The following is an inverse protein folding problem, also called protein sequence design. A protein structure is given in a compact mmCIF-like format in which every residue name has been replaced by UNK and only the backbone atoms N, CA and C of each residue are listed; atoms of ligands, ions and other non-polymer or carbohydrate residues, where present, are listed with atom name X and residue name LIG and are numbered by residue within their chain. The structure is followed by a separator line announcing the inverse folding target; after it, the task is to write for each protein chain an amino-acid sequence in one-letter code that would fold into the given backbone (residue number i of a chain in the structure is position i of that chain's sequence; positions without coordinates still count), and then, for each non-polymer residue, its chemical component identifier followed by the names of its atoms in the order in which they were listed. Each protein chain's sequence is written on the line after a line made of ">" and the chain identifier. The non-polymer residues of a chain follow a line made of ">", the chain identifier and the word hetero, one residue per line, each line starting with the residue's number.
data_IF_678027747933
#
_entry.id   IF_678027747933
#
_cell.length_a   1.000
_cell.length_b   1.000
_cell.length_c   1.000
_cell.angle_alpha   90.00
_cell.angle_beta   90.00
_cell.angle_gamma   90.00
#
_symmetry.space_group_name_H-M   'P 1'
#
loop_
_entity.id
_entity.type
_entity.pdbx_description
1 polymer ?
#
# COMPACT_ATOMS: atom_id res chain seq x y z
N UNK A 1 -5.55 68.36 -26.77
CA UNK A 1 -5.54 67.88 -25.63
C UNK A 1 -6.58 67.26 -25.65
N UNK A 2 -6.55 65.83 -24.55
CA UNK A 2 -7.58 64.62 -24.31
C UNK A 2 -7.66 64.16 -25.72
N UNK A 3 -6.97 62.56 -25.58
CA UNK A 3 -7.13 61.49 -25.08
C UNK A 3 -8.65 60.45 -24.79
N UNK A 4 -8.17 59.45 -25.73
CA UNK A 4 -9.17 58.41 -25.88
C UNK A 4 -8.19 57.13 -25.90
N UNK A 5 -7.44 56.33 -25.61
CA UNK A 5 -7.72 55.17 -24.74
C UNK A 5 -8.69 54.31 -26.20
N UNK A 6 -7.67 53.03 -26.35
CA UNK A 6 -7.27 51.61 -25.51
C UNK A 6 -7.84 50.56 -26.35
N UNK A 7 -7.68 49.89 -27.18
CA UNK A 7 -7.36 48.66 -27.91
C UNK A 7 -7.85 47.53 -26.65
N UNK A 8 -9.02 47.40 -26.94
CA UNK A 8 -9.70 45.65 -26.20
C UNK A 8 -9.06 44.85 -26.67
N UNK A 9 -8.16 43.98 -26.68
CA UNK A 9 -8.10 42.60 -26.90
C UNK A 9 -8.90 41.56 -26.09
N UNK A 10 -9.72 40.81 -26.64
CA UNK A 10 -10.57 40.14 -25.73
C UNK A 10 -10.15 38.82 -26.08
N UNK A 11 -8.98 38.38 -25.23
CA UNK A 11 -8.21 36.91 -24.85
C UNK A 11 -9.39 36.14 -25.05
N UNK A 12 -9.82 34.94 -25.94
CA UNK A 12 -10.64 34.09 -25.93
C UNK A 12 -9.95 32.93 -24.61
N UNK A 13 -10.35 33.02 -23.52
CA UNK A 13 -9.87 31.44 -22.75
C UNK A 13 -10.23 30.47 -23.04
N UNK A 14 -10.17 29.63 -23.65
CA UNK A 14 -10.50 28.18 -24.10
C UNK A 14 -10.07 27.70 -22.73
N UNK A 15 -11.08 26.59 -22.47
CA UNK A 15 -11.07 25.49 -21.23
C UNK A 15 -10.11 24.84 -21.57
N UNK A 16 -8.67 24.44 -21.18
CA UNK A 16 -8.13 23.22 -21.56
C UNK A 16 -8.68 22.43 -20.29
N UNK A 17 -9.80 21.63 -21.18
CA UNK A 17 -9.81 20.34 -20.09
C UNK A 17 -8.55 19.35 -20.27
N UNK A 18 -7.79 19.30 -19.83
CA UNK A 18 -6.51 18.46 -19.16
C UNK A 18 -7.30 17.64 -18.46
N UNK A 19 -7.63 16.17 -19.33
CA UNK A 19 -7.78 15.07 -19.20
C UNK A 19 -6.78 14.84 -17.69
N UNK A 20 -7.05 15.15 -16.50
CA UNK A 20 -7.00 14.22 -15.41
C UNK A 20 -6.60 13.08 -15.23
N UNK A 21 -6.45 12.31 -17.02
CA UNK A 21 -5.73 10.89 -16.54
C UNK A 21 -4.30 10.92 -15.85
N UNK A 22 -4.63 10.68 -14.02
CA UNK A 22 -3.71 10.05 -13.54
C UNK A 22 -3.01 8.75 -14.15
N UNK A 23 -1.58 9.04 -14.43
CA UNK A 23 -0.89 7.75 -14.82
C UNK A 23 -1.51 7.05 -13.55
N UNK A 24 -1.59 5.74 -14.59
CA UNK A 24 -1.80 4.57 -13.37
C UNK A 24 -0.32 4.56 -12.83
N UNK A 25 -0.69 4.57 -11.34
CA UNK A 25 0.87 4.94 -10.68
C UNK A 25 1.68 3.43 -10.75
N UNK A 26 2.82 3.37 -11.36
CA UNK A 26 3.57 2.32 -11.47
C UNK A 26 4.19 2.13 -10.10
N UNK A 27 2.78 0.95 -9.72
CA UNK A 27 2.73 0.40 -8.31
C UNK A 27 4.44 -0.45 -8.39
N UNK A 28 5.67 -0.54 -8.82
CA UNK A 28 7.03 -0.78 -8.95
C UNK A 28 6.85 -2.54 -8.83
N UNK A 29 5.94 -2.88 -9.13
CA UNK A 29 5.61 -4.84 -9.30
C UNK A 29 6.29 -4.96 -10.45
N UNK A 30 7.23 -5.78 -10.11
CA UNK A 30 8.14 -6.40 -11.89
C UNK A 30 7.27 -6.95 -12.03
N UNK A 31 7.12 -6.81 -13.62
CA UNK A 31 6.39 -7.59 -14.26
C UNK A 31 6.34 -9.38 -14.47
N UNK A 32 7.46 -9.74 -13.97
CA UNK A 32 8.03 -11.00 -13.80
C UNK A 32 7.19 -12.25 -12.49
N UNK A 33 6.52 -11.07 -11.57
CA UNK A 33 5.78 -11.53 -10.84
C UNK A 33 4.50 -12.07 -10.99
N UNK A 34 4.08 -13.14 -10.20
CA UNK A 34 2.84 -13.96 -10.73
C UNK A 34 1.89 -13.42 -9.28
N UNK A 35 0.95 -12.88 -9.73
CA UNK A 35 0.04 -12.22 -8.65
C UNK A 35 -1.22 -13.38 -8.22
N UNK A 36 -0.90 -13.98 -7.01
CA UNK A 36 -1.48 -15.13 -6.31
C UNK A 36 -2.47 -14.80 -5.74
N UNK A 37 -2.74 -13.84 -5.08
CA UNK A 37 -4.44 -13.04 -4.13
C UNK A 37 -3.99 -11.57 -4.04
N UNK A 38 -5.14 -11.14 -3.61
CA UNK A 38 -5.36 -9.89 -3.34
C UNK A 38 -6.68 -9.96 -1.94
N UNK A 39 -5.80 -9.45 -1.21
CA UNK A 39 -6.91 -9.07 -0.03
C UNK A 39 -7.07 -7.96 0.59
N UNK A 40 -8.42 -7.34 0.69
CA UNK A 40 -9.05 -5.63 0.66
C UNK A 40 -9.92 -5.64 2.04
N UNK A 41 -9.53 -4.84 3.11
CA UNK A 41 -10.03 -4.82 4.48
C UNK A 41 -9.77 -3.40 5.01
N UNK A 42 -10.21 -3.18 5.97
CA UNK A 42 -10.51 -2.63 7.23
C UNK A 42 -9.87 -2.84 8.79
N UNK A 43 -9.11 -2.36 9.22
CA UNK A 43 -8.26 -2.71 10.76
C UNK A 43 -8.59 -1.13 11.28
N UNK A 44 -9.23 -1.89 12.66
CA UNK A 44 -9.22 -0.73 13.78
C UNK A 44 -7.76 -0.46 14.18
N UNK A 45 -7.66 0.99 14.57
CA UNK A 45 -6.14 1.06 15.45
C UNK A 45 -6.38 0.14 16.67
N UNK A 46 -4.92 -0.30 16.93
CA UNK A 46 -4.69 -1.10 17.69
C UNK A 46 -5.16 -2.34 17.82
N UNK A 47 -5.53 -2.46 16.73
CA UNK A 47 -6.09 -3.99 16.48
C UNK A 47 -5.35 -4.82 14.95
N UNK A 48 -5.46 -5.86 15.24
CA UNK A 48 -4.91 -7.15 14.37
C UNK A 48 -6.04 -7.73 13.46
N UNK A 49 -5.31 -8.10 12.16
CA UNK A 49 -6.31 -8.74 11.37
C UNK A 49 -4.88 -9.98 10.91
N UNK A 50 -5.66 -11.16 10.99
CA UNK A 50 -4.44 -12.47 10.81
C UNK A 50 -5.41 -13.10 9.30
N UNK A 51 -3.81 -13.22 8.54
CA UNK A 51 -4.12 -14.22 7.55
C UNK A 51 -2.96 -15.63 7.16
N UNK A 52 -3.32 -16.40 6.61
CA UNK A 52 -2.75 -17.61 6.47
C UNK A 52 -2.27 -17.98 4.79
N UNK A 53 -1.00 -17.86 4.89
CA UNK A 53 -0.29 -18.18 3.28
C UNK A 53 0.15 -19.78 3.39
N UNK A 54 -0.98 -20.53 2.52
CA UNK A 54 -0.27 -21.58 2.33
C UNK A 54 0.23 -22.80 1.03
N UNK A 55 0.24 -21.43 0.39
CA UNK A 55 1.61 -21.39 -1.11
C UNK A 55 2.62 -21.87 -0.83
N UNK A 56 3.21 -23.27 -1.29
CA UNK A 56 4.91 -23.37 -1.16
C UNK A 56 5.35 -23.08 -1.94
N UNK A 57 6.76 -22.66 -1.81
CA UNK A 57 7.93 -21.63 -2.69
C UNK A 57 8.14 -20.78 -1.83
N UNK A 58 8.95 -19.53 -2.72
CA UNK A 58 9.30 -18.23 -2.34
C UNK A 58 7.72 -17.40 -2.59
N UNK A 59 7.53 -16.87 -1.56
CA UNK A 59 6.56 -15.93 -1.65
C UNK A 59 6.72 -14.31 -1.19
N UNK A 60 6.18 -13.47 -2.15
CA UNK A 60 6.11 -11.85 -1.47
C UNK A 60 4.95 -11.35 -1.40
N UNK A 61 5.07 -10.85 -0.51
CA UNK A 61 3.54 -10.36 0.39
C UNK A 61 4.19 -8.43 0.07
N UNK A 62 3.30 -8.09 -0.78
CA UNK A 62 3.06 -6.49 -1.11
C UNK A 62 2.07 -6.02 -0.78
N UNK A 63 1.68 -5.33 0.56
CA UNK A 63 0.58 -4.39 1.17
C UNK A 63 0.68 -2.96 0.98
N UNK A 64 -0.30 -2.73 0.55
CA UNK A 64 -0.60 -0.76 0.80
C UNK A 64 -1.33 -0.13 1.44
N UNK A 65 -0.83 0.85 2.57
CA UNK A 65 -1.65 1.39 3.16
C UNK A 65 -2.77 2.66 2.50
N UNK A 66 -3.66 1.88 2.58
CA UNK A 66 -4.35 3.26 1.60
C UNK A 66 -5.11 4.23 2.52
N UNK A 67 -5.09 4.12 3.93
CA UNK A 67 -5.36 4.91 5.23
C UNK A 67 -4.54 4.83 6.19
N UNK A 68 -3.86 5.47 6.95
CA UNK A 68 -3.44 5.19 8.08
C UNK A 68 -2.08 4.27 7.93
N UNK A 69 -1.38 4.30 8.66
CA UNK A 69 0.15 3.32 8.83
C UNK A 69 -0.23 1.52 9.35
N UNK A 70 0.09 0.89 8.45
CA UNK A 70 -0.29 -0.31 8.73
C UNK A 70 0.91 -1.10 9.08
N UNK A 71 1.51 -2.32 10.14
CA UNK A 71 2.53 -3.09 9.56
C UNK A 71 2.47 -4.54 9.41
N UNK A 72 3.40 -5.19 8.74
CA UNK A 72 3.03 -6.72 8.44
C UNK A 72 3.81 -7.32 8.99
N UNK A 73 3.57 -8.71 9.84
CA UNK A 73 4.62 -9.47 10.68
C UNK A 73 3.80 -10.94 10.74
N UNK A 74 5.27 -11.53 10.27
CA UNK A 74 5.20 -13.18 9.72
C UNK A 74 5.77 -13.70 10.65
N UNK A 75 5.53 -15.09 10.37
CA UNK A 75 5.73 -16.20 11.25
C UNK A 75 5.24 -17.56 10.74
N UNK A 76 6.73 -18.73 10.77
CA UNK A 76 6.08 -20.28 10.40
C UNK A 76 6.27 -21.08 11.69
N UNK A 77 6.38 -20.44 12.87
CA UNK A 77 5.90 -20.74 14.14
C UNK A 77 4.84 -20.67 15.12
N UNK A 78 3.72 -19.51 14.65
CA UNK A 78 2.39 -19.20 14.74
C UNK A 78 1.53 -18.51 14.00
N UNK A 79 0.32 -18.87 13.57
CA UNK A 79 -0.38 -17.89 12.83
C UNK A 79 -0.89 -16.76 13.63
N UNK A 80 -0.57 -16.41 14.33
CA UNK A 80 -0.99 -15.31 15.21
C UNK A 80 0.40 -14.32 15.70
N UNK A 81 0.99 -14.20 14.77
CA UNK A 81 2.55 -13.24 14.49
C UNK A 81 1.48 -12.06 15.44
N UNK A 82 1.88 -11.13 16.34
CA UNK A 82 2.22 -9.58 16.65
C UNK A 82 3.82 -9.28 16.91
N UNK A 83 3.63 -7.56 17.68
CA UNK A 83 4.84 -6.80 17.32
C UNK A 83 6.35 -7.61 18.55
N UNK A 84 5.54 -8.26 18.95
CA UNK A 84 6.79 -9.12 20.20
C UNK A 84 6.99 -10.75 19.24
N UNK A 85 6.56 -11.39 18.43
CA UNK A 85 6.73 -12.54 18.21
C UNK A 85 6.47 -12.80 16.99
N UNK A 86 7.57 -12.63 16.05
CA UNK A 86 7.76 -12.22 14.81
C UNK A 86 8.82 -13.61 13.92
N UNK A 87 8.77 -13.67 13.14
CA UNK A 87 10.15 -13.76 12.03
C UNK A 87 10.65 -13.00 10.95
N UNK A 88 9.71 -12.55 10.28
CA UNK A 88 10.35 -11.39 9.47
C UNK A 88 8.82 -10.21 9.46
N UNK A 89 9.10 -9.18 9.44
CA UNK A 89 8.04 -7.83 9.42
C UNK A 89 8.57 -6.97 8.53
N UNK A 90 7.60 -6.25 8.49
CA UNK A 90 8.10 -4.45 7.50
C UNK A 90 6.87 -3.35 8.32
N UNK A 91 7.42 -2.52 8.73
CA UNK A 91 6.98 -1.40 9.45
C UNK A 91 7.37 0.03 9.31
N UNK A 92 6.46 0.19 7.77
CA UNK A 92 7.13 1.43 6.88
C UNK A 92 6.04 2.08 6.97
N UNK A 93 6.44 3.29 6.91
CA UNK A 93 5.13 4.45 6.17
C UNK A 93 5.03 4.32 5.19
N UNK A 94 3.91 3.40 4.26
CA UNK A 94 3.50 3.25 3.10
C UNK A 94 3.69 1.97 2.57
N UNK A 95 4.29 1.35 1.51
CA UNK A 95 4.70 0.08 0.75
C UNK A 95 5.44 -0.65 1.77
N UNK A 96 4.42 -1.76 2.23
CA UNK A 96 5.01 -2.85 2.86
C UNK A 96 5.52 -3.86 2.33
N UNK A 97 6.74 -4.76 2.01
CA UNK A 97 7.53 -5.59 1.21
C UNK A 97 8.02 -6.75 2.05
N UNK A 98 7.51 -8.03 2.19
CA UNK A 98 8.23 -8.93 2.88
C UNK A 98 8.18 -10.10 2.49
N UNK A 99 9.52 -10.54 1.93
CA UNK A 99 9.56 -11.93 1.17
C UNK A 99 9.36 -12.99 2.10
N UNK A 100 8.44 -13.87 1.87
CA UNK A 100 8.66 -14.93 2.53
C UNK A 100 9.34 -16.32 1.75
N UNK A 101 10.11 -16.89 2.55
CA UNK A 101 11.28 -17.59 1.81
C UNK A 101 10.54 -19.44 1.86
N UNK A 102 10.83 -19.88 0.67
CA UNK A 102 10.17 -21.41 0.42
C UNK A 102 10.19 -22.71 1.77
N UNK A 103 11.20 -22.13 2.25
CA UNK A 103 11.54 -23.29 3.50
C UNK A 103 11.03 -22.83 4.94
N UNK A 104 9.81 -21.97 4.63
CA UNK A 104 9.24 -21.43 5.68
C UNK A 104 7.75 -22.83 5.96
N UNK A 105 7.83 -23.63 7.00
CA UNK A 105 6.91 -23.93 7.36
C UNK A 105 5.21 -23.65 7.10
N UNK A 106 4.72 -24.02 6.26
CA UNK A 106 3.67 -23.73 6.04
C UNK A 106 2.20 -24.49 7.03
N UNK A 107 1.21 -23.90 7.10
CA UNK A 107 0.53 -22.85 6.83
C UNK A 107 1.53 -21.11 7.65
N UNK A 108 2.13 -20.47 6.68
CA UNK A 108 2.91 -18.89 7.40
C UNK A 108 1.58 -18.13 8.16
N UNK A 109 1.77 -17.82 9.07
CA UNK A 109 0.65 -16.98 10.07
C UNK A 109 1.58 -15.30 9.74
N UNK A 110 0.70 -14.36 8.97
CA UNK A 110 0.34 -13.10 8.84
C UNK A 110 -0.53 -12.48 9.34
N UNK A 111 0.42 -11.68 10.24
CA UNK A 111 -0.61 -10.44 11.50
C UNK A 111 -0.40 -8.77 10.72
N UNK A 112 -1.31 -8.00 10.30
CA UNK A 112 -1.25 -6.59 9.43
C UNK A 112 -1.90 -5.98 11.55
N UNK A 113 -1.56 -5.30 11.64
CA UNK A 113 -1.20 -4.48 12.74
C UNK A 113 -1.83 -3.14 12.20
N UNK A 114 -2.55 -2.06 12.94
CA UNK A 114 -2.55 -0.78 12.71
C UNK A 114 -2.45 -0.11 13.96
N UNK A 115 -1.29 0.94 14.23
CA UNK A 115 -0.96 1.47 15.38
C UNK A 115 -2.39 2.48 16.06
N UNK A 116 -2.41 2.77 17.12
CA UNK A 116 -3.19 4.17 17.64
C UNK A 116 -2.11 5.35 17.36
N UNK A 117 -2.62 6.45 16.28
CA UNK A 117 -2.13 7.45 16.96
C UNK A 117 -1.99 8.34 18.57
N UNK A 118 -0.80 7.93 18.99
CA UNK A 118 -0.53 8.65 20.41
C UNK A 118 -1.09 10.25 20.06
N UNK A 119 -1.96 10.83 20.52
CA UNK A 119 -2.64 11.93 20.96
C UNK A 119 -1.89 12.59 21.96
#
# INVERSE_FOLDING_TARGET
>A
MMLGHAALLVALFLPQAGSFLSPAEDDGIPEEWVLLHVVQGHIGAGNYSYLRLNHDGRIILHMQSLKGDADLYVSDKTLHPNFDTYKLQSVTCGHDVVVVPGDFKRPVGIGVYVAKEDL
#
